data_IF_913479071404
#
_entry.id   IF_913479071404
#
_cell.length_a   1.000
_cell.length_b   1.000
_cell.length_c   1.000
_cell.angle_alpha   90.00
_cell.angle_beta   90.00
_cell.angle_gamma   90.00
#
_symmetry.space_group_name_H-M   'P 1'
#
loop_
_entity.id
_entity.type
_entity.pdbx_description
1 polymer ?
#
# COMPACT_ATOMS: atom_id res chain seq x y z
N UNK A 1 -60.01 -59.87 12.46
CA UNK A 1 -58.68 -60.32 13.32
C UNK A 1 -57.54 -59.67 12.80
N UNK A 2 -56.83 -58.88 13.30
CA UNK A 2 -55.29 -58.54 12.83
C UNK A 2 -54.32 -59.34 12.26
N UNK A 3 -53.62 -59.19 11.10
CA UNK A 3 -52.13 -58.95 11.65
C UNK A 3 -51.87 -57.27 10.69
N UNK A 4 -51.50 -56.30 11.54
CA UNK A 4 -50.75 -54.89 10.41
C UNK A 4 -49.62 -55.68 9.82
N UNK A 5 -49.29 -55.40 8.56
CA UNK A 5 -47.65 -54.93 8.02
C UNK A 5 -46.92 -54.23 8.45
N UNK A 6 -45.83 -54.36 9.44
CA UNK A 6 -44.86 -53.78 10.36
C UNK A 6 -43.59 -53.44 9.15
N UNK A 7 -43.44 -52.28 8.25
CA UNK A 7 -42.02 -52.26 7.44
C UNK A 7 -42.04 -50.88 8.47
N UNK A 8 -40.88 -50.99 9.62
CA UNK A 8 -40.33 -50.21 9.95
C UNK A 8 -39.76 -49.16 9.19
N UNK A 9 -39.72 -48.22 9.50
CA UNK A 9 -38.83 -46.87 8.89
C UNK A 9 -37.61 -46.70 10.25
N UNK A 10 -36.55 -46.72 9.55
CA UNK A 10 -35.61 -46.71 10.54
C UNK A 10 -34.53 -45.39 9.44
N UNK A 11 -34.95 -43.88 10.23
CA UNK A 11 -33.63 -43.47 9.47
C UNK A 11 -32.18 -43.60 10.18
N UNK A 12 -31.13 -43.17 9.18
CA UNK A 12 -29.82 -42.81 9.22
C UNK A 12 -29.38 -42.23 8.22
N UNK A 13 -28.96 -40.95 8.02
CA UNK A 13 -28.56 -40.24 7.53
C UNK A 13 -27.60 -39.97 6.11
N UNK A 14 -27.49 -39.64 4.98
CA UNK A 14 -26.49 -39.39 4.02
C UNK A 14 -25.45 -39.20 4.89
N UNK A 15 -24.24 -39.47 5.14
CA UNK A 15 -23.17 -39.05 4.88
C UNK A 15 -22.40 -39.12 3.45
N UNK A 16 -23.12 -38.33 2.98
CA UNK A 16 -22.89 -37.86 1.68
C UNK A 16 -21.48 -36.93 2.09
N UNK A 17 -20.37 -37.10 1.76
CA UNK A 17 -19.01 -36.19 1.70
C UNK A 17 -18.95 -36.05 0.08
N UNK A 18 -19.94 -34.88 -0.16
CA UNK A 18 -19.66 -33.41 -1.17
C UNK A 18 -18.27 -33.30 -0.53
N UNK A 19 -16.97 -33.78 -0.53
CA UNK A 19 -16.13 -32.66 -0.73
C UNK A 19 -16.67 -31.23 -1.84
N UNK A 20 -17.20 -30.84 -1.04
CA UNK A 20 -17.87 -29.45 -1.58
C UNK A 20 -16.50 -28.57 -1.74
N UNK A 21 -15.73 -28.90 -2.85
CA UNK A 21 -14.82 -28.12 -3.46
C UNK A 21 -15.27 -26.70 -3.91
N UNK A 22 -15.66 -26.33 -2.72
CA UNK A 22 -15.56 -24.50 -3.10
C UNK A 22 -14.67 -23.91 -3.92
N UNK A 23 -15.03 -23.61 -5.33
CA UNK A 23 -14.20 -23.34 -6.26
C UNK A 23 -13.53 -22.34 -5.59
N UNK A 24 -12.44 -22.56 -5.59
CA UNK A 24 -11.14 -21.30 -5.56
C UNK A 24 -11.01 -20.27 -6.48
N UNK A 25 -12.04 -19.52 -6.20
CA UNK A 25 -12.39 -18.13 -7.08
C UNK A 25 -10.74 -17.72 -7.07
N UNK A 26 -10.47 -17.36 -8.42
CA UNK A 26 -9.29 -16.56 -8.57
C UNK A 26 -9.62 -15.54 -8.60
N UNK A 27 -9.57 -14.65 -8.13
CA UNK A 27 -9.40 -13.16 -7.95
C UNK A 27 -8.72 -12.70 -8.90
N UNK A 28 -8.98 -12.14 -10.20
CA UNK A 28 -7.77 -11.71 -11.73
C UNK A 28 -7.69 -10.10 -10.63
N UNK A 29 -7.01 -9.83 -10.06
CA UNK A 29 -6.53 -8.23 -9.62
C UNK A 29 -6.43 -7.74 -11.63
N UNK A 30 -7.03 -6.73 -11.83
CA UNK A 30 -6.87 -5.98 -12.98
C UNK A 30 -6.51 -4.82 -12.42
N UNK A 31 -4.94 -4.55 -12.76
CA UNK A 31 -3.89 -3.76 -12.36
C UNK A 31 -4.30 -2.81 -13.73
N UNK A 32 -4.63 -1.49 -13.83
CA UNK A 32 -4.84 -0.42 -14.25
C UNK A 32 -3.51 0.37 -14.18
N UNK A 33 -3.04 1.26 -14.85
CA UNK A 33 -2.49 2.38 -14.71
C UNK A 33 -3.42 3.54 -14.32
N UNK A 34 -3.01 4.28 -12.72
CA UNK A 34 -4.05 5.49 -12.95
C UNK A 34 -3.27 6.86 -13.04
N UNK A 35 -2.12 6.86 -12.54
CA UNK A 35 -1.03 7.71 -12.14
C UNK A 35 -0.29 8.12 -12.17
N UNK A 36 0.90 9.22 -13.10
CA UNK A 36 1.71 9.63 -12.87
C UNK A 36 2.01 11.05 -12.41
N UNK A 37 3.15 11.17 -11.33
CA UNK A 37 3.56 12.42 -10.75
C UNK A 37 4.86 12.72 -11.12
N UNK A 38 5.33 14.15 -11.19
CA UNK A 38 6.16 14.33 -11.59
C UNK A 38 6.30 14.89 -13.80
N UNK A 39 6.29 15.87 -13.89
CA UNK A 39 6.69 16.70 -14.98
C UNK A 39 7.87 16.03 -15.63
N UNK A 40 9.02 16.80 -14.95
CA UNK A 40 10.35 16.90 -15.34
C UNK A 40 11.38 16.57 -14.07
N UNK A 41 12.58 16.68 -15.16
CA UNK A 41 14.11 16.96 -13.79
C UNK A 41 13.79 17.96 -13.26
N UNK A 42 13.99 18.02 -12.18
CA UNK A 42 13.99 19.73 -11.64
C UNK A 42 14.02 19.63 -9.60
N UNK A 43 14.03 20.93 -10.03
CA UNK A 43 14.26 21.53 -7.90
C UNK A 43 12.80 22.02 -8.02
N UNK A 44 11.72 22.40 -8.92
CA UNK A 44 10.55 22.86 -8.62
C UNK A 44 9.36 22.05 -7.64
N UNK A 45 8.63 22.57 -7.26
CA UNK A 45 7.35 21.56 -6.52
C UNK A 45 6.60 21.17 -7.70
N UNK A 46 6.85 19.89 -7.35
CA UNK A 46 6.13 18.72 -8.42
C UNK A 46 7.06 18.06 -9.36
N UNK A 47 8.66 18.90 -9.52
CA UNK A 47 9.12 18.26 -10.10
C UNK A 47 10.58 17.21 -9.35
N UNK A 48 11.12 16.24 -9.95
CA UNK A 48 11.95 15.35 -9.07
C UNK A 48 13.91 15.75 -10.13
N UNK A 49 14.91 15.51 -8.86
CA UNK A 49 15.96 15.34 -9.22
C UNK A 49 16.13 13.71 -9.50
N UNK A 50 15.86 12.82 -8.20
CA UNK A 50 15.95 11.61 -8.29
C UNK A 50 15.03 10.81 -7.01
N UNK A 51 13.75 10.82 -7.74
CA UNK A 51 12.80 9.87 -6.63
C UNK A 51 13.49 8.49 -6.49
N UNK A 52 13.18 8.18 -4.93
CA UNK A 52 13.81 7.07 -5.09
C UNK A 52 12.76 6.76 -3.66
N UNK A 53 12.15 6.78 -3.10
CA UNK A 53 11.18 6.21 -2.09
C UNK A 53 9.67 6.99 -2.13
N UNK A 54 8.82 6.43 -2.33
CA UNK A 54 7.43 6.33 -2.09
C UNK A 54 6.71 6.13 -0.87
N UNK A 55 5.72 6.60 -0.44
CA UNK A 55 4.55 5.78 0.83
C UNK A 55 3.50 6.65 0.70
N UNK A 56 2.54 6.11 0.70
CA UNK A 56 1.05 6.40 1.07
C UNK A 56 0.69 6.31 2.53
N UNK A 57 -0.46 7.29 2.53
CA UNK A 57 -0.71 7.23 4.30
C UNK A 57 -2.08 6.92 3.79
N UNK A 58 -2.57 6.69 5.08
CA UNK A 58 -4.51 6.06 5.51
C UNK A 58 -5.43 7.03 4.57
N UNK A 59 -4.73 8.97 4.70
CA UNK A 59 -5.61 9.71 3.97
C UNK A 59 -5.41 9.75 2.78
N UNK A 60 -5.19 9.27 2.17
CA UNK A 60 -4.29 8.90 0.50
C UNK A 60 -3.45 9.92 0.13
N UNK A 61 -2.91 10.68 0.96
CA UNK A 61 -1.62 11.44 0.38
C UNK A 61 -0.43 10.62 0.60
N UNK A 62 0.18 10.81 -0.94
CA UNK A 62 1.29 10.58 -1.42
C UNK A 62 3.08 11.20 -0.93
N UNK A 63 3.53 10.93 -0.32
CA UNK A 63 5.00 10.87 -0.01
C UNK A 63 6.38 10.34 -0.87
N UNK A 64 6.93 11.60 -1.62
CA UNK A 64 7.60 11.24 -2.33
C UNK A 64 9.26 11.33 -1.72
N UNK A 65 10.37 10.60 -1.42
CA UNK A 65 11.59 10.83 -1.73
C UNK A 65 12.38 11.41 -2.77
N UNK A 66 12.87 12.53 -2.81
CA UNK A 66 13.60 13.13 -3.58
C UNK A 66 15.12 13.72 -3.22
N UNK A 67 16.35 12.31 -3.56
CA UNK A 67 16.97 12.55 -3.12
C UNK A 67 18.24 13.27 -3.12
N UNK A 68 17.96 13.71 -4.33
CA UNK A 68 18.98 14.90 -5.03
C UNK A 68 18.79 15.98 -4.68
N UNK A 69 17.50 16.65 -4.56
CA UNK A 69 17.00 17.89 -3.78
C UNK A 69 17.10 17.59 -2.35
N UNK A 70 17.28 16.68 -1.71
CA UNK A 70 16.99 16.13 0.24
C UNK A 70 16.07 16.65 0.15
N UNK A 71 15.05 16.20 0.07
CA UNK A 71 13.73 16.64 0.34
C UNK A 71 12.96 15.66 0.77
N UNK A 72 11.34 15.66 0.67
CA UNK A 72 9.96 14.82 0.69
C UNK A 72 8.99 15.56 0.41
N UNK A 73 8.66 15.71 -0.98
CA UNK A 73 7.30 16.22 -1.54
C UNK A 73 6.11 15.31 -1.21
N UNK A 74 4.92 16.21 -0.51
CA UNK A 74 4.17 15.48 -0.43
C UNK A 74 2.57 16.01 -1.41
N UNK A 75 1.56 14.93 -2.14
CA UNK A 75 1.04 15.23 -2.79
C UNK A 75 -0.16 14.71 -2.66
N UNK A 76 -1.61 15.14 -2.67
CA UNK A 76 -2.86 14.21 -2.55
C UNK A 76 -2.93 13.10 -3.58
N UNK A 77 -4.35 12.61 -3.80
CA UNK A 77 -4.87 11.65 -4.80
C UNK A 77 -4.67 12.11 -5.84
N UNK A 78 -4.72 13.05 -5.84
CA UNK A 78 -4.90 13.33 -7.56
C UNK A 78 -3.52 13.48 -8.06
N UNK A 79 -2.49 13.57 -7.48
CA UNK A 79 -0.92 14.09 -7.68
C UNK A 79 -0.77 15.35 -7.63
N UNK A 80 -1.85 16.36 -7.33
CA UNK A 80 -1.28 17.58 -6.97
C UNK A 80 -0.73 18.07 -5.64
N UNK A 81 0.21 18.60 -6.14
CA UNK A 81 1.38 19.07 -5.05
C UNK A 81 0.90 19.94 -4.20
N UNK A 82 1.26 19.35 -2.47
CA UNK A 82 0.43 19.99 -1.14
C UNK A 82 1.87 20.72 -0.73
N UNK A 83 2.77 19.91 -0.19
CA UNK A 83 3.73 20.66 0.01
C UNK A 83 5.45 19.97 0.15
N UNK A 84 6.58 20.05 0.44
CA UNK A 84 7.29 19.70 0.67
C UNK A 84 8.24 20.55 2.03
N UNK A 85 9.46 19.43 2.66
CA UNK A 85 9.77 19.90 3.32
C UNK A 85 11.02 18.79 3.07
N UNK A 86 12.05 19.54 4.25
CA UNK A 86 13.85 18.76 3.91
C UNK A 86 14.79 19.84 3.24
N UNK A 87 16.19 20.04 3.61
CA UNK A 87 16.87 21.06 2.87
C UNK A 87 18.51 20.47 3.13
N UNK A 88 19.38 20.06 2.20
CA UNK A 88 20.26 20.10 2.02
C UNK A 88 21.49 19.70 3.42
N UNK A 89 21.57 19.12 4.12
CA UNK A 89 22.25 18.84 5.67
C UNK A 89 22.32 18.52 6.36
N UNK A 90 22.63 18.49 7.86
CA UNK A 90 22.97 17.48 9.27
C UNK A 90 21.95 17.77 9.99
N UNK A 91 21.43 18.90 10.10
CA UNK A 91 20.50 19.57 11.17
C UNK A 91 19.16 18.95 11.20
N UNK A 92 18.09 19.57 12.51
CA UNK A 92 17.05 18.30 12.54
C UNK A 92 16.23 18.80 11.87
N UNK A 93 15.35 18.13 10.45
CA UNK A 93 14.72 18.13 9.46
C UNK A 93 15.52 18.72 8.37
N UNK A 94 16.93 18.22 8.26
CA UNK A 94 17.71 18.47 6.87
C UNK A 94 17.87 17.20 6.55
N UNK A 95 18.65 16.88 5.21
CA UNK A 95 19.04 15.38 4.87
C UNK A 95 20.00 15.12 3.48
N UNK A 96 20.33 14.11 3.83
CA UNK A 96 21.70 14.13 2.43
C UNK A 96 21.28 12.83 1.69
N UNK A 97 20.85 12.92 0.70
CA UNK A 97 20.10 12.25 -0.40
C UNK A 97 19.60 11.16 0.79
N UNK A 98 18.55 11.26 1.61
CA UNK A 98 17.16 10.13 2.06
C UNK A 98 16.81 9.40 0.42
N UNK A 99 16.39 8.09 1.08
CA UNK A 99 16.03 6.89 0.11
C UNK A 99 14.73 6.43 0.23
N UNK A 100 14.86 5.99 1.30
CA UNK A 100 13.68 4.92 1.62
C UNK A 100 12.89 5.92 2.59
N UNK A 101 11.32 5.55 2.53
CA UNK A 101 10.51 6.20 2.98
C UNK A 101 9.04 5.38 3.64
N UNK A 102 9.01 5.73 4.70
CA UNK A 102 7.98 4.59 5.79
C UNK A 102 6.80 5.35 6.53
N UNK A 103 5.72 4.74 6.76
CA UNK A 103 4.45 5.44 7.24
C UNK A 103 3.96 4.52 8.41
N UNK A 104 4.27 4.84 9.73
CA UNK A 104 3.74 4.05 11.23
C UNK A 104 2.34 3.50 11.13
N UNK A 105 2.23 2.89 11.48
CA UNK A 105 0.42 2.70 11.83
C UNK A 105 -0.04 3.79 13.24
N UNK A 106 1.02 4.52 13.32
CA UNK A 106 0.84 6.02 14.65
C UNK A 106 0.65 6.73 13.47
N UNK A 107 1.00 6.95 12.33
CA UNK A 107 0.96 7.74 11.39
C UNK A 107 2.25 8.67 11.56
N UNK A 108 3.70 8.32 12.04
CA UNK A 108 4.42 9.30 12.01
C UNK A 108 5.59 8.50 10.62
N UNK A 109 6.46 9.52 9.85
CA UNK A 109 6.91 9.37 9.09
C UNK A 109 8.37 8.78 9.15
N UNK A 110 8.98 8.01 8.72
CA UNK A 110 10.32 7.51 8.83
C UNK A 110 11.45 7.40 7.57
N UNK A 111 12.14 8.39 7.57
CA UNK A 111 13.14 8.69 6.24
C UNK A 111 14.34 8.11 6.24
N UNK A 112 15.04 7.52 5.76
CA UNK A 112 16.20 7.16 5.59
C UNK A 112 17.03 8.01 5.60
N UNK A 113 18.48 8.29 5.63
CA UNK A 113 18.97 9.71 5.52
C UNK A 113 20.67 9.21 5.31
N UNK A 114 20.37 8.42 4.09
CA UNK A 114 22.16 7.40 3.38
C UNK A 114 23.37 8.34 3.78
N UNK A 115 24.08 9.49 3.58
CA UNK A 115 24.56 10.27 3.51
C UNK A 115 24.87 10.44 5.01
N UNK A 116 23.97 10.80 6.05
CA UNK A 116 24.30 11.40 7.20
C UNK A 116 24.15 9.71 8.23
N UNK A 117 24.13 8.63 7.77
CA UNK A 117 24.08 7.15 8.12
C UNK A 117 23.16 7.36 9.49
N UNK A 118 21.42 7.91 9.16
CA UNK A 118 20.68 8.34 10.18
C UNK A 118 19.47 7.46 9.35
#
# INVERSE_FOLDING_TARGET
MRKKTSNIFLFLPALLFVFLCFPCNSYSVNISFSLQIGSERGSGNGQFYEPAGIAVSSDNRIYVVDSENNRVQIFDQAGQFIKAFGAKGKETGQFRMPYGIAIGADGKLFVTDSKNSR
#
